data_IF_183000727332
#
_entry.id   IF_183000727332
#
_cell.length_a   1.000
_cell.length_b   1.000
_cell.length_c   1.000
_cell.angle_alpha   90.00
_cell.angle_beta   90.00
_cell.angle_gamma   90.00
#
_symmetry.space_group_name_H-M   'P 1'
#
loop_
_entity.id
_entity.type
_entity.pdbx_description
1 polymer ?
#
# COMPACT_ATOMS: atom_id res chain seq x y z
N UNK A 1 18.86 -12.50 8.40
CA UNK A 1 17.04 -12.83 8.66
C UNK A 1 16.90 -11.15 8.62
N UNK A 2 15.95 -11.28 7.16
CA UNK A 2 15.33 -9.52 7.29
C UNK A 2 14.00 -10.04 8.11
N UNK A 3 13.77 -9.12 8.95
CA UNK A 3 11.94 -9.09 9.51
C UNK A 3 11.51 -8.43 8.56
N UNK A 4 10.24 -9.87 8.40
CA UNK A 4 8.91 -9.39 7.63
C UNK A 4 8.29 -7.93 8.16
N UNK A 5 8.12 -6.91 8.01
CA UNK A 5 6.86 -5.79 7.77
C UNK A 5 6.03 -6.80 7.77
N UNK A 6 5.14 -6.22 9.17
CA UNK A 6 3.65 -7.02 9.32
C UNK A 6 2.83 -5.87 9.27
N UNK A 7 1.92 -5.85 8.25
CA UNK A 7 0.43 -4.91 8.50
C UNK A 7 -0.55 -5.14 8.86
N UNK A 8 -1.47 -4.38 9.84
CA UNK A 8 -2.85 -4.51 10.49
C UNK A 8 -3.54 -4.42 9.15
N UNK A 9 -4.84 -5.25 9.01
CA UNK A 9 -6.22 -5.46 8.48
C UNK A 9 -6.43 -3.74 7.84
N UNK A 10 -6.75 -2.88 8.78
CA UNK A 10 -6.95 -1.48 9.01
C UNK A 10 -5.78 -0.77 7.54
N UNK A 11 -4.96 -1.09 8.11
CA UNK A 11 -3.75 -0.35 7.05
C UNK A 11 -4.29 -0.48 5.65
N UNK A 12 -3.45 -2.10 5.83
CA UNK A 12 -4.22 -2.62 4.37
C UNK A 12 -5.45 -2.12 3.78
N UNK A 13 -6.90 -2.07 4.21
CA UNK A 13 -7.86 -1.64 3.78
C UNK A 13 -7.85 0.15 3.82
N UNK A 14 -7.24 0.66 4.28
CA UNK A 14 -7.04 1.99 4.22
C UNK A 14 -6.00 2.23 2.64
N UNK A 15 -5.39 1.35 2.75
CA UNK A 15 -4.43 1.73 0.88
C UNK A 15 -4.90 1.33 -0.01
N UNK A 16 -5.63 -0.18 -0.14
CA UNK A 16 -6.63 -0.40 -0.83
C UNK A 16 -7.72 0.18 -1.56
N UNK A 17 -8.07 1.20 -0.23
CA UNK A 17 -9.21 2.65 -0.58
C UNK A 17 -8.83 3.39 -1.00
N UNK A 18 -7.75 3.96 -1.02
CA UNK A 18 -6.70 5.58 -1.37
C UNK A 18 -6.61 4.86 -3.17
N UNK A 19 -6.12 3.47 -3.06
CA UNK A 19 -5.88 2.94 -4.35
C UNK A 19 -6.93 3.27 -5.69
N UNK A 20 -8.30 2.76 -4.98
CA UNK A 20 -9.68 2.82 -5.51
C UNK A 20 -10.39 3.93 -6.01
N UNK A 21 -9.92 4.72 -5.01
CA UNK A 21 -10.25 6.07 -5.22
C UNK A 21 -9.31 6.85 -6.67
N UNK A 22 -8.55 6.47 -7.27
CA UNK A 22 -7.46 6.90 -8.28
C UNK A 22 -7.30 8.33 -8.02
N UNK A 23 -7.05 8.98 -6.86
CA UNK A 23 -6.67 10.12 -6.58
C UNK A 23 -4.84 10.07 -6.60
N UNK A 24 -4.23 9.24 -6.31
CA UNK A 24 -2.49 9.26 -6.55
C UNK A 24 -2.56 7.78 -7.33
N UNK A 25 -1.62 7.88 -8.03
CA UNK A 25 -1.17 6.37 -8.84
C UNK A 25 -0.80 5.85 -7.58
N UNK A 26 -1.06 3.83 -7.77
CA UNK A 26 0.22 3.16 -7.08
C UNK A 26 1.27 3.24 -6.83
N UNK A 27 1.97 4.17 -7.48
CA UNK A 27 3.23 4.19 -7.18
C UNK A 27 3.65 5.47 -5.95
N UNK A 28 2.87 6.56 -6.31
CA UNK A 28 3.15 7.52 -5.02
C UNK A 28 1.91 7.10 -3.97
N UNK A 29 1.08 6.08 -3.90
CA UNK A 29 0.91 5.48 -2.72
C UNK A 29 2.02 4.86 -2.20
N UNK A 30 2.73 3.65 -2.92
CA UNK A 30 3.54 3.25 -2.64
C UNK A 30 4.73 4.05 -1.85
N UNK A 31 5.23 5.14 -2.17
CA UNK A 31 6.08 6.47 -1.97
C UNK A 31 5.82 6.74 -0.52
N UNK A 32 4.35 6.65 -0.24
CA UNK A 32 3.78 7.86 0.55
C UNK A 32 3.89 6.73 1.57
N UNK A 33 3.53 5.53 1.23
CA UNK A 33 3.89 4.24 2.48
C UNK A 33 4.37 3.60 2.75
N UNK A 34 6.20 3.67 1.84
CA UNK A 34 6.98 2.80 1.73
C UNK A 34 6.79 1.39 1.28
N UNK A 35 5.68 1.38 0.39
CA UNK A 35 4.98 -0.26 -0.11
C UNK A 35 5.22 0.09 -1.16
N UNK A 36 5.99 -1.50 -1.90
CA UNK A 36 6.33 -1.89 -3.38
C UNK A 36 4.90 -1.93 -3.70
N UNK A 37 4.76 -1.20 -5.00
CA UNK A 37 3.60 -1.11 -5.62
C UNK A 37 3.10 -2.47 -5.92
N UNK A 38 3.82 -3.44 -6.66
CA UNK A 38 3.10 -4.78 -6.29
C UNK A 38 2.48 -5.22 -5.01
N UNK A 39 2.74 -4.44 -4.05
CA UNK A 39 1.65 -5.21 -2.81
C UNK A 39 0.95 -4.49 -2.92
N UNK A 40 0.22 -3.45 -3.76
CA UNK A 40 -1.02 -2.72 -3.28
C UNK A 40 -2.01 -2.87 -4.59
N UNK A 41 -1.28 -3.44 -5.63
CA UNK A 41 -1.47 -4.08 -7.02
C UNK A 41 -2.26 -5.11 -6.90
N UNK A 42 -3.85 -5.34 -7.00
CA UNK A 42 -4.44 -6.55 -7.41
C UNK A 42 -3.89 -7.34 -8.54
#
# INVERSE_FOLDING_TARGET
MKRRKTYTLGFKTKVVLEALQERETIQEIGKKYELHPNQIST
#
